data_IF_857028690618
#
_entry.id   IF_857028690618
#
_cell.length_a   1.000
_cell.length_b   1.000
_cell.length_c   1.000
_cell.angle_alpha   90.00
_cell.angle_beta   90.00
_cell.angle_gamma   90.00
#
_symmetry.space_group_name_H-M   'P 1'
#
loop_
_entity.id
_entity.type
_entity.pdbx_description
1 polymer ?
#
# COMPACT_ATOMS: atom_id res chain seq x y z
N UNK A 1 -3.85 4.39 20.34
CA UNK A 1 -2.99 3.67 19.25
C UNK A 1 -3.76 2.52 18.68
N UNK A 2 -2.98 2.83 17.62
CA UNK A 2 -4.23 1.66 16.35
C UNK A 2 -3.04 1.05 16.06
N UNK A 3 -3.44 -0.49 15.75
CA UNK A 3 -2.53 -1.46 15.30
C UNK A 3 -3.16 -2.63 13.97
N UNK A 4 -2.80 -2.03 12.81
CA UNK A 4 -2.40 -2.58 11.39
C UNK A 4 -2.14 -3.79 11.28
N UNK A 5 -2.74 -5.19 11.59
CA UNK A 5 -1.70 -6.52 10.80
C UNK A 5 -2.38 -6.83 9.46
N UNK A 6 -1.05 -6.40 8.54
CA UNK A 6 -1.61 -7.01 7.18
C UNK A 6 -1.11 -8.35 6.28
N UNK A 7 -1.44 -8.91 5.86
CA UNK A 7 -1.07 -9.92 5.55
C UNK A 7 -1.29 -10.20 4.04
N UNK A 8 -0.19 -10.80 3.62
CA UNK A 8 -0.14 -10.26 1.61
C UNK A 8 -0.06 -11.75 1.20
N UNK A 9 -0.60 -11.77 0.29
CA UNK A 9 -1.26 -13.17 -0.30
C UNK A 9 0.04 -13.39 -0.92
N UNK A 10 0.49 -14.84 -0.85
CA UNK A 10 1.56 -15.47 -1.31
C UNK A 10 0.96 -15.72 -3.08
N UNK A 11 2.11 -14.99 -4.13
CA UNK A 11 1.50 -15.01 -5.53
C UNK A 11 3.02 -15.13 -6.18
N UNK A 12 2.91 -15.96 -7.09
CA UNK A 12 4.22 -16.24 -8.12
C UNK A 12 4.45 -14.82 -9.17
N UNK A 13 3.30 -14.35 -9.68
CA UNK A 13 3.79 -13.74 -10.64
C UNK A 13 4.04 -12.37 -9.94
N UNK A 14 4.20 -12.27 -8.19
CA UNK A 14 4.67 -10.70 -7.74
C UNK A 14 5.32 -11.18 -6.68
N UNK A 15 6.37 -12.18 -7.36
CA UNK A 15 7.36 -12.72 -5.83
C UNK A 15 8.13 -11.82 -5.26
N UNK A 16 8.85 -11.04 -6.69
CA UNK A 16 10.12 -10.62 -6.25
C UNK A 16 9.67 -8.69 -6.38
N UNK A 17 8.13 -8.46 -6.13
CA UNK A 17 7.94 -6.94 -6.29
C UNK A 17 7.68 -7.08 -4.68
N UNK A 18 8.12 -5.56 -4.10
CA UNK A 18 8.24 -5.01 -3.11
C UNK A 18 7.11 -4.14 -3.08
N UNK A 19 5.86 -4.02 -1.97
CA UNK A 19 5.12 -3.52 -1.52
C UNK A 19 5.13 -2.67 -0.77
N UNK A 20 4.64 -0.84 -0.25
CA UNK A 20 4.55 -0.21 0.89
C UNK A 20 3.26 -0.42 1.06
N UNK A 21 2.96 -0.42 2.60
CA UNK A 21 1.95 0.05 3.34
C UNK A 21 2.39 1.31 3.90
N UNK A 22 1.36 2.06 3.41
CA UNK A 22 1.45 3.79 3.36
C UNK A 22 0.10 3.87 4.56
N UNK A 23 0.41 4.25 5.82
CA UNK A 23 -0.75 5.44 6.79
C UNK A 23 -0.77 6.20 6.33
N UNK A 24 -2.44 6.82 6.11
CA UNK A 24 -2.87 7.59 6.20
C UNK A 24 -3.55 8.05 4.84
N UNK A 25 -3.88 9.07 4.18
CA UNK A 25 -5.02 9.39 3.08
C UNK A 25 -4.11 9.25 1.88
N UNK A 26 -4.80 8.41 1.01
CA UNK A 26 -4.12 8.31 -0.29
C UNK A 26 -4.20 9.24 -0.80
N UNK A 27 -5.09 10.21 -1.09
CA UNK A 27 -4.97 12.01 -2.01
C UNK A 27 -4.01 12.31 -1.19
N UNK A 28 -4.16 12.73 -0.14
CA UNK A 28 -2.51 13.52 0.88
C UNK A 28 -1.25 13.64 0.11
N UNK A 29 -1.35 11.79 -0.23
CA UNK A 29 0.09 11.09 -0.40
C UNK A 29 0.50 11.62 -1.76
N UNK A 30 -0.78 11.52 -2.81
CA UNK A 30 -0.61 12.13 -3.98
C UNK A 30 -0.43 13.18 -4.40
N UNK A 31 -0.92 14.21 -3.80
CA UNK A 31 -0.84 15.77 -3.47
C UNK A 31 0.70 16.05 -3.05
N UNK A 32 1.23 14.87 -2.57
CA UNK A 32 2.58 15.81 -1.75
C UNK A 32 3.53 15.17 -2.56
N UNK A 33 3.45 14.24 -3.14
CA UNK A 33 4.46 13.76 -4.11
C UNK A 33 4.01 13.87 -5.83
N UNK A 34 3.17 14.63 -6.41
CA UNK A 34 2.87 15.10 -7.45
C UNK A 34 2.28 14.07 -8.47
N UNK A 35 1.98 12.83 -7.68
CA UNK A 35 1.06 11.57 -8.26
C UNK A 35 -0.11 11.82 -8.88
N UNK A 36 -0.90 13.16 -8.89
CA UNK A 36 -2.66 13.78 -8.88
C UNK A 36 -2.19 14.54 -10.18
N UNK A 37 -3.02 14.37 -11.40
CA UNK A 37 -2.34 15.02 -12.76
C UNK A 37 -2.33 14.26 -13.58
N UNK A 38 -1.60 14.83 -14.60
CA UNK A 38 -0.93 14.28 -15.92
C UNK A 38 0.59 13.58 -15.46
N UNK A 39 0.26 12.04 -15.78
CA UNK A 39 1.31 10.94 -15.55
C UNK A 39 1.75 10.85 -16.71
N UNK A 40 3.26 11.87 -16.71
CA UNK A 40 3.84 11.94 -18.32
C UNK A 40 4.45 10.57 -18.68
N UNK A 41 4.72 9.99 -18.30
CA UNK A 41 5.48 8.73 -18.19
C UNK A 41 4.30 7.17 -18.36
N UNK A 42 3.78 6.20 -19.00
CA UNK A 42 3.63 5.28 -19.20
C UNK A 42 3.88 4.08 -19.69
N UNK A 43 3.68 2.57 -19.15
CA UNK A 43 4.31 1.90 -20.30
C UNK A 43 4.14 1.08 -21.52
N UNK A 44 4.13 -0.17 -21.86
CA UNK A 44 3.63 -0.24 -23.47
C UNK A 44 2.41 -0.72 -22.78
N UNK A 45 1.36 -0.74 -22.15
CA UNK A 45 0.08 -1.04 -21.79
C UNK A 45 -0.89 0.23 -21.50
N UNK A 46 -0.05 1.26 -21.16
CA UNK A 46 -0.75 2.89 -20.70
C UNK A 46 -0.76 2.57 -19.44
N UNK A 47 -0.11 2.16 -18.24
CA UNK A 47 -0.08 2.24 -17.04
C UNK A 47 0.84 3.54 -17.01
N UNK A 48 0.44 4.16 -15.59
CA UNK A 48 1.73 5.26 -15.51
C UNK A 48 2.79 5.22 -15.05
N UNK A 49 3.82 5.01 -15.18
CA UNK A 49 5.23 4.54 -14.93
C UNK A 49 5.64 5.92 -14.01
N UNK A 50 5.65 5.67 -12.64
CA UNK A 50 5.98 6.52 -11.41
C UNK A 50 6.97 6.08 -10.97
N UNK A 51 8.15 6.68 -10.52
CA UNK A 51 9.37 6.29 -9.24
C UNK A 51 9.09 6.95 -8.26
N UNK A 52 8.81 6.32 -7.13
CA UNK A 52 9.41 7.16 -5.85
C UNK A 52 10.39 6.86 -5.40
N UNK A 53 11.08 7.71 -4.88
CA UNK A 53 12.61 7.46 -4.47
C UNK A 53 12.00 6.14 -2.80
N UNK A 54 12.93 5.58 -3.27
CA UNK A 54 12.63 4.40 -2.02
C UNK A 54 12.95 4.79 -0.69
N UNK A 55 13.71 5.67 -0.13
CA UNK A 55 14.37 6.68 0.79
C UNK A 55 12.68 7.14 1.47
N UNK A 56 11.59 7.79 0.38
CA UNK A 56 10.64 8.34 0.79
C UNK A 56 9.36 7.27 0.95
N UNK A 57 9.63 6.30 0.36
CA UNK A 57 8.17 5.40 0.82
C UNK A 57 8.73 4.65 2.16
N UNK A 58 10.20 4.19 2.65
CA UNK A 58 10.49 3.78 3.35
C UNK A 58 10.06 4.60 4.94
N UNK A 59 10.60 5.79 4.70
CA UNK A 59 10.42 7.19 5.93
C UNK A 59 8.35 6.97 5.73
N UNK A 60 7.73 6.89 4.72
CA UNK A 60 6.35 7.30 5.46
C UNK A 60 5.53 5.97 5.00
N UNK A 61 6.14 4.36 5.27
CA UNK A 61 5.49 3.26 5.40
C UNK A 61 6.44 1.99 5.63
N UNK A 62 5.88 0.86 5.39
CA UNK A 62 6.48 -0.03 5.59
C UNK A 62 6.22 -0.89 4.48
N UNK A 63 7.99 -1.48 4.39
CA UNK A 63 7.64 -2.88 2.84
C UNK A 63 6.61 -3.87 3.29
N UNK A 64 6.14 -4.78 2.69
CA UNK A 64 5.77 -5.89 2.79
C UNK A 64 5.99 -7.35 1.69
N UNK A 65 6.65 -7.92 1.85
CA UNK A 65 7.26 -8.91 0.78
C UNK A 65 6.16 -9.96 0.60
N UNK A 66 6.14 -10.45 -0.85
CA UNK A 66 5.24 -11.93 -1.17
C UNK A 66 5.29 -12.78 -0.04
N UNK A 67 4.03 -12.59 0.31
CA UNK A 67 3.34 -13.91 1.04
C UNK A 67 3.96 -13.13 3.09
N UNK A 68 4.48 -12.20 2.91
CA UNK A 68 4.81 -11.72 4.52
C UNK A 68 3.37 -11.34 5.50
N UNK A 69 3.88 -10.94 6.62
CA UNK A 69 2.46 -10.47 7.47
C UNK A 69 3.96 -9.62 8.29
N UNK A 70 2.79 -8.13 8.19
CA UNK A 70 3.70 -7.32 9.28
C UNK A 70 2.56 -6.52 10.15
N UNK A 71 3.13 -5.87 11.04
CA UNK A 71 1.99 -5.14 12.04
C UNK A 71 2.70 -3.95 12.37
N UNK A 72 2.25 -2.88 12.00
CA UNK A 72 2.03 -1.27 12.05
C UNK A 72 1.29 -0.54 13.50
N UNK A 73 2.26 -0.04 14.14
CA UNK A 73 1.55 0.83 15.05
C UNK A 73 1.77 2.09 14.53
N UNK A 74 0.15 2.25 14.66
CA UNK A 74 -0.63 3.50 14.01
C UNK A 74 -1.06 4.84 15.12
N UNK A 75 -0.82 6.24 14.52
CA UNK A 75 -1.51 7.10 15.52
C UNK A 75 -2.45 7.30 15.76
N UNK A 76 -3.39 7.69 17.01
CA UNK A 76 -4.95 7.67 16.53
C UNK A 76 -5.61 8.99 15.39
N UNK A 77 -4.82 9.21 14.60
CA UNK A 77 -5.18 10.59 13.97
C UNK A 77 -5.08 9.77 12.58
N UNK A 78 -4.62 8.74 11.95
CA UNK A 78 -4.30 7.85 10.97
C UNK A 78 -6.19 7.19 11.18
N UNK A 79 -6.89 7.37 9.99
CA UNK A 79 -8.15 6.79 9.63
C UNK A 79 -8.03 6.15 8.60
N UNK A 80 -6.80 6.19 8.00
CA UNK A 80 -7.33 5.31 6.88
C UNK A 80 -5.53 4.50 6.15
N UNK A 81 -5.31 3.39 5.44
CA UNK A 81 -3.97 2.97 4.75
C UNK A 81 -4.63 2.72 3.84
N UNK A 82 -3.47 2.90 2.86
CA UNK A 82 -3.57 2.28 1.41
C UNK A 82 -1.58 1.42 1.15
N UNK A 83 -1.70 1.05 0.00
CA UNK A 83 -0.37 0.32 -0.32
C UNK A 83 -0.27 1.01 -1.79
N UNK A 84 1.70 0.77 -2.71
CA UNK A 84 1.65 1.27 -3.39
C UNK A 84 3.03 0.91 -4.06
N UNK A 85 3.57 1.07 -5.10
CA UNK A 85 4.48 -0.03 -5.67
C UNK A 85 5.70 1.58 -5.89
N UNK A 86 6.73 0.75 -5.87
CA UNK A 86 7.87 2.24 -6.14
C UNK A 86 7.56 2.83 -7.63
N UNK A 87 6.73 2.24 -8.56
CA UNK A 87 6.25 2.50 -10.25
C UNK A 87 5.11 3.35 -9.81
N UNK A 88 4.52 3.74 -8.50
CA UNK A 88 3.76 4.67 -8.54
C UNK A 88 2.37 4.04 -8.36
N UNK A 89 1.92 2.74 -8.59
CA UNK A 89 0.87 1.74 -8.72
C UNK A 89 0.25 1.80 -7.02
N UNK A 90 -1.10 2.49 -6.93
CA UNK A 90 -1.25 2.37 -5.56
C UNK A 90 -2.50 1.63 -5.85
N UNK A 91 -2.73 1.26 -4.46
CA UNK A 91 -4.03 0.60 -4.41
C UNK A 91 -5.26 0.96 -3.68
N UNK A 92 -6.53 0.19 -3.53
CA UNK A 92 -7.35 0.97 -2.75
C UNK A 92 -7.07 1.38 -1.68
N UNK A 93 -7.98 2.65 -0.90
CA UNK A 93 -7.50 3.31 0.42
C UNK A 93 -8.51 2.52 1.18
N UNK A 94 -8.48 1.76 2.26
CA UNK A 94 -8.78 1.36 3.38
C UNK A 94 -9.45 2.07 4.85
N UNK A 95 -10.61 2.20 5.06
CA UNK A 95 -10.86 2.99 5.77
C UNK A 95 -10.64 2.45 7.40
N UNK A 96 -9.69 3.00 8.40
CA UNK A 96 -10.08 2.12 9.57
C UNK A 96 -11.25 2.30 10.78
N UNK A 97 -11.81 1.43 10.81
CA UNK A 97 -13.47 1.74 11.29
C UNK A 97 -14.13 0.00 12.58
N UNK A 98 -14.00 0.88 13.19
CA UNK A 98 -14.24 -0.54 14.37
C UNK A 98 -13.37 -1.73 14.66
N UNK A 99 -12.14 -1.41 14.63
CA UNK A 99 -11.12 -2.11 14.99
C UNK A 99 -11.48 -2.98 16.63
N UNK A 100 -10.94 -4.31 16.24
CA UNK A 100 -11.02 -5.25 17.41
C UNK A 100 -9.81 -4.54 18.91
N UNK A 101 -10.48 -4.70 19.97
CA UNK A 101 -9.55 -4.67 21.24
C UNK A 101 -8.65 -5.52 21.35
N UNK A 102 -7.43 -5.54 21.64
CA UNK A 102 -6.27 -6.38 21.55
C UNK A 102 -5.37 -5.91 22.23
N UNK A 103 -5.79 -6.45 23.75
CA UNK A 103 -4.79 -5.95 24.26
C UNK A 103 -4.73 -4.57 24.75
N UNK A 104 -6.00 -3.72 24.65
CA UNK A 104 -6.17 -2.64 24.80
C UNK A 104 -5.87 -1.72 23.12
N UNK A 105 -5.75 -2.34 22.57
CA UNK A 105 -5.05 -1.89 21.24
C UNK A 105 -6.27 -2.14 20.07
N UNK A 106 -6.55 -1.16 19.59
CA UNK A 106 -7.67 -1.19 18.51
C UNK A 106 -6.78 -1.64 16.97
N UNK A 107 -7.37 -2.59 16.74
CA UNK A 107 -6.79 -3.52 16.18
C UNK A 107 -7.03 -3.88 14.66
N UNK A 108 -6.52 -3.92 13.38
CA UNK A 108 -7.42 -3.88 12.08
C UNK A 108 -6.63 -4.82 11.33
N UNK A 109 -7.33 -6.16 11.33
CA UNK A 109 -6.27 -6.88 10.83
C UNK A 109 -7.07 -7.07 8.72
N UNK A 110 -6.02 -6.78 7.84
CA UNK A 110 -6.22 -6.58 6.23
C UNK A 110 -5.80 -7.55 5.79
N UNK A 111 -6.25 -7.66 4.63
CA UNK A 111 -5.64 -8.56 3.46
C UNK A 111 -5.39 -8.05 2.54
N UNK A 112 -3.86 -7.94 1.86
CA UNK A 112 -3.85 -8.08 0.64
C UNK A 112 -3.41 -8.72 -0.74
N UNK A 113 -3.69 -8.72 -1.73
CA UNK A 113 -3.74 -9.41 -2.90
C UNK A 113 -3.17 -8.68 -4.07
N UNK A 114 -2.69 -9.57 -4.69
CA UNK A 114 -2.00 -8.50 -6.50
C UNK A 114 -2.70 -8.94 -7.40
N UNK A 115 -3.19 -7.41 -7.80
CA UNK A 115 -4.07 -7.44 -9.29
C UNK A 115 -3.01 -7.38 -10.57
N UNK A 116 -3.15 -7.40 -11.27
CA UNK A 116 -2.66 -7.48 -12.66
C UNK A 116 -1.55 -8.27 -13.13
N UNK A 117 -0.79 -7.83 -13.59
CA UNK A 117 0.26 -8.76 -13.91
C UNK A 117 0.48 -9.95 -15.17
N UNK A 118 -1.00 -9.71 -15.64
CA UNK A 118 -0.77 -10.37 -17.41
C UNK A 118 -1.19 -9.16 -18.39
N UNK A 119 -0.38 -9.02 -18.74
CA UNK A 119 -0.54 -7.60 -20.18
C UNK A 119 -0.32 -6.18 -18.78
N UNK A 120 -0.08 -6.10 -17.52
CA UNK A 120 -0.43 -4.84 -16.89
C UNK A 120 1.13 -5.05 -15.89
N UNK A 121 1.08 -4.22 -15.22
CA UNK A 121 1.97 -3.74 -14.65
C UNK A 121 1.41 -4.68 -12.92
N UNK A 122 1.91 -5.32 -12.15
CA UNK A 122 1.17 -6.20 -10.59
C UNK A 122 1.27 -4.92 -9.74
N UNK A 123 0.18 -4.57 -8.83
CA UNK A 123 -0.25 -4.21 -8.22
C UNK A 123 -0.81 -4.65 -6.83
N UNK A 124 -1.03 -4.09 -5.64
CA UNK A 124 -1.19 -4.11 -4.81
C UNK A 124 -2.98 -3.84 -4.17
N UNK A 125 -3.44 -4.90 -4.19
CA UNK A 125 -4.91 -4.67 -3.58
C UNK A 125 -5.35 -5.06 -2.12
N UNK A 126 -6.01 -4.53 -1.15
CA UNK A 126 -6.94 -4.48 -0.14
C UNK A 126 -8.04 -5.20 -0.08
N UNK A 127 -8.48 -6.29 -0.12
CA UNK A 127 -9.41 -7.51 -0.25
C UNK A 127 -10.39 -6.82 1.42
#
# INVERSE_FOLDING_TARGET
>A
MKRIIVTREKKIASALMLYWVIPGSKQAFMQQFGLVGDLTEHDAFGQPLYRIDIAVLDANGARIKNGEQIALDLNDSVFSVFACTRSGSLSNEVYLQSGQLVGGIETYYLKMTTKGGFKTVSYPWFE
#
